data_IF_131662162927
#
_entry.id   IF_131662162927
#
_cell.length_a   1.000
_cell.length_b   1.000
_cell.length_c   1.000
_cell.angle_alpha   90.00
_cell.angle_beta   90.00
_cell.angle_gamma   90.00
#
_symmetry.space_group_name_H-M   'P 1'
#
loop_
_entity.id
_entity.type
_entity.pdbx_description
1 polymer ?
#
# COMPACT_ATOMS: atom_id res chain seq x y z
N UNK A 1 -18.04 -11.55 -1.53
CA UNK A 1 -16.57 -11.97 -1.38
C UNK A 1 -16.01 -10.53 -0.85
N UNK A 2 -15.85 -10.07 0.81
CA UNK A 2 -14.36 -9.17 0.61
C UNK A 2 -13.59 -9.59 -0.03
N UNK A 3 -12.74 -8.56 -0.86
CA UNK A 3 -11.53 -9.07 -1.22
C UNK A 3 -10.14 -9.29 -0.49
N UNK A 4 -10.13 -9.95 -1.11
CA UNK A 4 -8.93 -11.08 -0.29
C UNK A 4 -7.59 -10.23 -0.95
N UNK A 5 -6.67 -9.94 -0.01
CA UNK A 5 -5.37 -9.86 -0.06
C UNK A 5 -4.17 -10.06 0.87
N UNK A 6 -3.05 -10.57 0.76
CA UNK A 6 -2.38 -11.04 1.17
C UNK A 6 -0.88 -9.95 1.74
N UNK A 7 -0.67 -9.28 3.15
CA UNK A 7 0.64 -8.57 2.94
C UNK A 7 1.63 -9.36 3.41
N UNK A 8 2.83 -9.08 3.01
CA UNK A 8 4.04 -10.01 3.39
C UNK A 8 4.19 -9.27 4.50
N UNK A 9 5.50 -9.67 5.52
CA UNK A 9 5.89 -9.21 6.45
C UNK A 9 6.67 -7.82 6.64
N UNK A 10 7.38 -7.80 4.98
CA UNK A 10 8.24 -6.52 5.26
C UNK A 10 7.30 -5.34 4.39
N UNK A 11 6.04 -5.65 3.90
CA UNK A 11 4.40 -4.73 3.69
C UNK A 11 4.66 -4.06 4.98
N UNK A 12 4.10 -5.05 5.43
CA UNK A 12 3.90 -4.82 7.25
C UNK A 12 4.35 -4.02 7.96
N UNK A 13 5.94 -4.37 8.26
CA UNK A 13 6.54 -3.44 8.71
C UNK A 13 7.15 -1.56 8.19
N UNK A 14 6.92 -1.86 6.71
CA UNK A 14 6.93 -0.70 5.95
C UNK A 14 5.88 -0.02 6.46
N UNK A 15 4.79 -0.60 6.66
CA UNK A 15 3.02 0.54 7.05
C UNK A 15 3.53 0.53 8.46
N UNK A 16 3.80 -0.08 8.93
CA UNK A 16 3.89 -0.03 10.61
C UNK A 16 5.17 1.40 10.96
N UNK A 17 6.89 1.19 10.29
CA UNK A 17 7.37 2.36 10.55
C UNK A 17 6.91 3.80 9.88
N UNK A 18 6.53 3.53 8.44
CA UNK A 18 5.34 5.20 7.80
C UNK A 18 4.76 6.08 9.11
N UNK A 19 3.72 4.74 9.60
CA UNK A 19 2.53 5.31 10.67
C UNK A 19 3.68 5.81 12.02
N UNK A 20 3.94 5.12 12.22
CA UNK A 20 4.70 5.85 13.83
C UNK A 20 5.73 7.09 12.71
N UNK A 21 6.31 6.97 12.30
CA UNK A 21 6.99 8.35 11.72
C UNK A 21 5.81 9.92 11.45
N UNK A 22 5.00 9.13 10.89
CA UNK A 22 3.86 10.36 10.64
C UNK A 22 3.14 10.71 11.97
N UNK A 23 3.07 10.21 12.73
CA UNK A 23 2.86 10.14 13.94
C UNK A 23 3.58 10.97 14.61
N UNK A 24 4.77 10.29 14.51
CA UNK A 24 5.63 10.93 15.78
C UNK A 24 5.94 12.68 14.79
N UNK A 25 5.96 13.03 13.66
CA UNK A 25 5.82 14.25 12.91
C UNK A 25 4.93 15.30 13.18
N UNK A 26 3.49 14.61 13.03
CA UNK A 26 2.38 15.24 13.03
C UNK A 26 1.15 14.84 13.51
N UNK A 27 1.13 14.05 14.61
CA UNK A 27 0.18 13.66 15.62
C UNK A 27 -0.41 12.27 15.02
N UNK A 28 -1.19 11.31 16.15
CA UNK A 28 -1.67 10.28 15.68
C UNK A 28 -2.83 10.60 14.86
N UNK A 29 -3.71 11.43 14.68
CA UNK A 29 -4.97 11.83 13.77
C UNK A 29 -4.08 11.71 12.04
N UNK A 30 -3.08 12.30 12.21
CA UNK A 30 -2.53 12.54 10.94
C UNK A 30 -2.05 10.73 9.71
N UNK A 31 -1.62 9.94 11.16
CA UNK A 31 -1.44 8.58 10.86
C UNK A 31 -2.06 7.58 10.46
N UNK A 32 -3.47 8.07 11.41
CA UNK A 32 -5.00 7.48 10.99
C UNK A 32 -5.46 7.51 9.77
N UNK A 33 -5.49 8.90 9.27
CA UNK A 33 -5.88 9.34 7.82
C UNK A 33 -5.15 8.55 6.68
N UNK A 34 -3.11 8.44 7.00
CA UNK A 34 -2.51 7.57 6.07
C UNK A 34 -3.20 5.88 5.79
N UNK A 35 -3.34 5.76 6.70
CA UNK A 35 -3.78 4.27 7.42
C UNK A 35 -5.50 3.98 6.26
N UNK A 36 -6.01 5.24 6.91
CA UNK A 36 -7.27 4.75 5.84
C UNK A 36 -7.07 4.83 4.42
N UNK A 37 -6.32 5.72 4.22
CA UNK A 37 -6.13 5.70 2.20
C UNK A 37 -5.62 4.47 2.01
N UNK A 38 -4.49 3.69 3.24
CA UNK A 38 -4.16 2.67 2.43
C UNK A 38 -5.11 1.32 2.17
N UNK A 39 -5.68 1.12 3.33
CA UNK A 39 -7.07 0.23 2.89
C UNK A 39 -8.19 0.76 1.43
N UNK A 40 -8.45 2.11 2.08
CA UNK A 40 -9.19 2.57 0.48
C UNK A 40 -8.36 2.23 -0.77
N UNK A 41 -6.91 2.06 -0.82
CA UNK A 41 -6.19 1.77 -1.90
C UNK A 41 -6.27 0.47 -2.06
N UNK A 42 -6.21 -0.90 -0.78
CA UNK A 42 -6.39 -2.05 -1.50
C UNK A 42 -7.39 -2.52 -1.07
N UNK A 43 -8.36 -1.87 -1.22
CA UNK A 43 -10.11 -1.91 -1.44
C UNK A 43 -9.99 -1.83 -3.16
N UNK A 44 -9.45 -1.09 -3.91
CA UNK A 44 -9.71 -0.47 -5.55
C UNK A 44 -8.86 -1.73 -5.83
N UNK A 45 -7.52 -1.81 -5.36
CA UNK A 45 -6.65 -2.94 -6.12
C UNK A 45 -7.14 -3.92 -6.50
N UNK A 46 -7.82 -4.54 -5.35
CA UNK A 46 -8.31 -6.09 -5.03
C UNK A 46 -9.56 -5.81 -6.43
N UNK A 47 -10.46 -5.14 -6.33
CA UNK A 47 -11.39 -4.97 -7.63
C UNK A 47 -10.85 -4.48 -8.93
N UNK A 48 -9.63 -4.51 -8.84
CA UNK A 48 -8.62 -4.01 -10.41
C UNK A 48 -7.29 -4.34 -10.09
N UNK A 49 -6.93 -5.45 -10.57
CA UNK A 49 -5.71 -6.43 -10.18
C UNK A 49 -4.88 -5.90 -11.18
N UNK A 50 -5.51 -5.27 -12.14
CA UNK A 50 -4.77 -4.94 -13.70
C UNK A 50 -4.34 -3.23 -13.32
N UNK A 51 -4.71 -2.68 -12.34
CA UNK A 51 -4.20 -1.49 -11.80
C UNK A 51 -2.65 -1.52 -11.69
N UNK A 52 -2.15 0.17 -11.88
CA UNK A 52 -0.70 0.28 -11.51
C UNK A 52 -0.42 0.25 -12.83
N UNK A 53 1.06 0.40 -12.93
CA UNK A 53 2.06 0.30 -13.96
C UNK A 53 2.90 -1.27 -13.73
N UNK A 54 3.02 -1.85 -14.74
CA UNK A 54 3.85 -2.80 -14.75
C UNK A 54 5.89 -2.85 -14.74
N UNK A 55 5.90 -3.39 -13.52
CA UNK A 55 7.38 -3.10 -13.35
C UNK A 55 8.18 -4.65 -13.71
N UNK A 56 7.84 -5.66 -14.91
CA UNK A 56 8.34 -6.58 -15.52
C UNK A 56 10.22 -6.79 -15.17
N UNK A 57 10.33 -5.31 -15.42
CA UNK A 57 11.95 -5.15 -15.51
C UNK A 57 12.62 -5.34 -13.99
N UNK A 58 11.84 -4.90 -12.94
CA UNK A 58 12.47 -5.50 -11.82
C UNK A 58 12.33 -7.07 -11.28
N UNK A 59 10.83 -7.12 -11.30
CA UNK A 59 10.21 -8.69 -11.03
C UNK A 59 9.04 -9.06 -11.84
N UNK A 60 9.03 -10.06 -12.78
CA UNK A 60 7.96 -10.71 -13.25
C UNK A 60 6.56 -10.44 -12.78
N UNK A 61 5.45 -9.86 -13.15
CA UNK A 61 3.68 -9.58 -12.49
C UNK A 61 4.21 -8.39 -11.68
N UNK A 62 5.25 -8.02 -11.23
CA UNK A 62 5.26 -6.98 -10.31
C UNK A 62 4.35 -5.46 -11.19
N UNK A 63 3.54 -4.95 -10.20
CA UNK A 63 3.43 -3.91 -10.34
C UNK A 63 3.58 -2.69 -9.27
N UNK A 64 3.56 -1.44 -9.88
CA UNK A 64 3.62 -0.06 -8.89
C UNK A 64 2.78 0.85 -8.73
N UNK A 65 2.07 1.14 -7.51
CA UNK A 65 0.83 1.77 -7.40
C UNK A 65 1.33 3.33 -6.69
N UNK A 66 1.08 4.19 -7.12
CA UNK A 66 1.11 5.64 -6.11
C UNK A 66 -0.10 5.76 -5.35
N UNK A 67 0.94 5.87 -3.61
CA UNK A 67 -0.33 6.63 -2.93
C UNK A 67 0.55 7.72 -2.64
N UNK A 68 0.54 9.23 -2.74
CA UNK A 68 1.01 10.57 -2.26
C UNK A 68 2.70 10.02 -2.77
N UNK A 69 3.40 10.21 -1.74
CA UNK A 69 4.44 10.30 -1.76
C UNK A 69 5.18 8.60 -1.71
N UNK A 70 4.23 7.78 -2.29
CA UNK A 70 4.82 6.37 -1.82
C UNK A 70 4.38 5.23 -2.84
N UNK A 71 5.41 4.50 -3.08
CA UNK A 71 4.82 3.32 -3.94
C UNK A 71 3.96 2.11 -2.80
N UNK A 72 3.50 1.62 -3.82
CA UNK A 72 2.57 0.46 -3.45
C UNK A 72 2.85 -0.68 -4.31
N UNK A 73 3.88 -1.79 -3.77
CA UNK A 73 4.40 -2.87 -4.72
C UNK A 73 3.46 -4.24 -4.88
N UNK A 74 3.27 -4.70 -5.36
CA UNK A 74 2.06 -6.21 -5.60
C UNK A 74 2.28 -6.78 -6.81
N UNK A 75 1.82 -8.27 -6.56
CA UNK A 75 1.46 -9.11 -7.24
C UNK A 75 0.01 -9.39 -7.46
N UNK A 76 -0.29 -9.03 -9.06
CA UNK A 76 -1.79 -9.40 -9.08
C UNK A 76 -2.15 -10.88 -9.24
#
# INVERSE_FOLDING_TARGET
MAPQFYLTQPAIQDIEAIADYIASQTGLQQAERFLSKLDAKFARITQFPNLGRPRDKILPELRSISMESYLILGIA
#
